data_IF_654196064264
#
_entry.id   IF_654196064264
#
_cell.length_a   1.000
_cell.length_b   1.000
_cell.length_c   1.000
_cell.angle_alpha   90.00
_cell.angle_beta   90.00
_cell.angle_gamma   90.00
#
_symmetry.space_group_name_H-M   'P 1'
#
loop_
_entity.id
_entity.type
_entity.pdbx_description
1 polymer ?
#
# COMPACT_ATOMS: atom_id res chain seq x y z
N UNK A 1 -13.12 8.79 -17.62
CA UNK A 1 -13.10 8.47 -16.62
C UNK A 1 -11.55 7.48 -16.85
N UNK A 2 -10.60 8.09 -15.97
CA UNK A 2 -9.60 6.85 -15.66
C UNK A 2 -9.36 6.66 -14.56
N UNK A 3 -8.59 5.08 -14.71
CA UNK A 3 -8.79 4.42 -12.68
C UNK A 3 -7.24 4.16 -13.24
N UNK A 4 -6.29 4.96 -11.92
CA UNK A 4 -4.94 4.44 -11.51
C UNK A 4 -4.93 3.52 -10.14
N UNK A 5 -4.12 2.59 -10.41
CA UNK A 5 -3.98 1.48 -9.60
C UNK A 5 -2.47 1.81 -9.03
N UNK A 6 -2.87 1.69 -7.59
CA UNK A 6 -1.72 2.27 -6.57
C UNK A 6 -1.39 0.97 -6.05
N UNK A 7 0.00 0.54 -5.71
CA UNK A 7 0.39 -0.84 -4.98
C UNK A 7 -0.17 -0.69 -3.35
N UNK A 8 -0.80 -1.49 -3.48
CA UNK A 8 -0.52 -1.68 -1.87
C UNK A 8 0.47 -1.30 -0.84
N UNK A 9 0.74 -0.74 0.17
CA UNK A 9 2.17 -0.34 1.10
C UNK A 9 2.12 -0.52 2.33
N UNK A 10 2.42 -1.35 3.15
CA UNK A 10 2.54 -1.83 4.29
C UNK A 10 3.49 -1.57 5.11
N UNK A 11 3.75 -1.15 6.52
CA UNK A 11 4.58 -0.68 7.40
C UNK A 11 4.90 -1.55 8.12
N UNK A 12 6.58 -1.97 8.11
CA UNK A 12 6.91 -2.59 9.21
C UNK A 12 7.22 -1.97 10.52
N UNK A 13 6.42 -2.70 11.27
CA UNK A 13 6.99 -2.13 13.06
C UNK A 13 8.31 -2.42 13.51
N UNK A 14 8.53 -3.76 13.04
CA UNK A 14 10.02 -4.25 13.47
C UNK A 14 11.31 -3.83 13.17
N UNK A 15 11.23 -2.93 11.82
CA UNK A 15 12.39 -2.89 11.11
C UNK A 15 12.13 -1.65 10.63
N UNK A 16 10.66 -0.59 11.09
CA UNK A 16 10.42 0.51 10.03
C UNK A 16 10.51 1.29 8.88
N UNK A 17 10.12 0.26 8.33
CA UNK A 17 10.60 0.29 6.75
C UNK A 17 9.15 0.21 5.64
N UNK A 18 8.31 0.77 4.86
CA UNK A 18 7.40 0.88 4.07
C UNK A 18 7.90 -0.31 2.84
N UNK A 19 7.14 -1.67 2.56
CA UNK A 19 7.12 -2.09 1.48
C UNK A 19 5.82 -2.05 0.67
N UNK A 20 6.01 -2.76 -0.11
CA UNK A 20 5.30 -3.42 -1.24
C UNK A 20 4.89 -4.81 -1.02
N UNK A 21 2.98 -4.64 -0.30
CA UNK A 21 2.66 -5.85 -0.25
C UNK A 21 1.65 -6.70 -1.18
N UNK A 22 2.56 -7.52 -1.92
CA UNK A 22 2.03 -8.77 -2.65
C UNK A 22 0.74 -9.52 -3.05
N UNK A 23 -0.50 -9.02 -3.14
CA UNK A 23 -1.61 -9.94 -3.11
C UNK A 23 -2.23 -10.12 -1.47
N UNK A 24 -1.58 -11.14 -0.71
CA UNK A 24 -1.66 -11.39 0.76
C UNK A 24 -0.48 -12.02 1.35
N UNK A 25 0.20 -11.09 1.31
CA UNK A 25 1.65 -11.50 1.18
C UNK A 25 2.08 -10.22 2.36
N UNK A 26 1.92 -10.46 3.62
CA UNK A 26 2.10 -9.28 4.85
C UNK A 26 4.05 -9.50 5.50
N UNK A 27 4.50 -10.78 4.99
CA UNK A 27 5.82 -10.50 5.69
C UNK A 27 6.96 -9.47 4.97
N UNK A 28 7.09 -9.13 5.69
CA UNK A 28 8.41 -8.00 5.47
C UNK A 28 9.50 -8.50 5.00
N UNK A 29 9.86 -8.35 3.39
CA UNK A 29 11.45 -8.76 3.05
C UNK A 29 12.60 -8.07 3.03
N UNK A 30 12.42 -7.52 4.50
CA UNK A 30 13.87 -6.94 4.94
C UNK A 30 13.96 -7.87 6.41
N UNK A 31 13.00 -7.91 6.96
CA UNK A 31 13.13 -8.90 8.63
C UNK A 31 12.12 -9.95 8.70
N UNK A 32 11.28 -9.94 8.15
CA UNK A 32 10.47 -11.92 7.66
C UNK A 32 9.36 -11.20 9.00
N UNK A 33 9.11 -10.28 9.19
CA UNK A 33 8.39 -9.98 10.55
C UNK A 33 7.00 -9.92 9.70
N UNK A 34 5.68 -10.33 10.47
CA UNK A 34 4.37 -9.59 9.81
C UNK A 34 3.78 -8.49 10.08
N UNK A 35 4.00 -7.68 9.15
CA UNK A 35 2.91 -6.44 9.16
C UNK A 35 1.25 -6.59 9.59
N UNK A 36 1.38 -5.90 10.04
CA UNK A 36 -0.40 -5.20 10.09
C UNK A 36 -1.27 -4.50 10.35
N UNK A 37 -0.05 -3.30 9.69
CA UNK A 37 -0.53 -1.87 9.32
C UNK A 37 -0.37 -1.78 7.88
N UNK A 38 -1.47 -1.56 6.93
CA UNK A 38 -1.23 -1.11 5.36
C UNK A 38 -1.68 0.05 5.28
N UNK A 39 -0.80 1.01 4.87
CA UNK A 39 -0.77 2.59 4.28
C UNK A 39 -1.31 2.91 3.88
N UNK A 40 -1.44 2.29 2.31
CA UNK A 40 -1.78 2.56 1.03
C UNK A 40 -2.84 1.54 0.43
N UNK A 41 -3.52 1.59 -0.83
CA UNK A 41 -4.22 1.01 -1.55
C UNK A 41 -5.37 -0.23 -0.85
N UNK A 42 -6.23 0.46 0.13
CA UNK A 42 -7.44 0.57 0.94
C UNK A 42 -8.67 0.86 0.25
N UNK A 43 -8.31 2.44 0.04
CA UNK A 43 -9.29 3.43 -0.44
C UNK A 43 -8.91 3.91 -1.92
N UNK A 44 -10.50 4.19 -2.64
CA UNK A 44 -10.44 4.61 -3.31
C UNK A 44 -10.43 6.69 -3.66
N UNK A 45 -9.53 7.06 -4.10
CA UNK A 45 -9.59 8.38 -4.01
C UNK A 45 -9.58 9.16 -5.29
N UNK A 46 -10.50 10.15 -5.71
CA UNK A 46 -10.40 11.20 -6.81
C UNK A 46 -9.67 12.45 -6.59
N UNK A 47 -8.80 11.98 -7.97
CA UNK A 47 -7.08 12.52 -8.04
C UNK A 47 -7.31 13.62 -9.26
N UNK A 48 -8.36 14.05 -9.97
CA UNK A 48 -8.71 14.77 -10.83
C UNK A 48 -10.21 14.86 -11.03
N UNK A 49 -10.70 16.04 -11.37
CA UNK A 49 -12.25 16.35 -12.39
C UNK A 49 -11.34 17.11 -13.31
N UNK A 50 -12.04 17.26 -14.64
CA UNK A 50 -12.35 18.26 -15.63
C UNK A 50 -13.23 18.52 -15.98
N UNK A 51 -13.34 20.07 -15.82
CA UNK A 51 -15.00 20.94 -16.17
C UNK A 51 -14.61 21.99 -17.35
N UNK A 52 -15.36 21.64 -18.28
CA UNK A 52 -15.75 22.49 -20.05
C UNK A 52 -16.86 23.30 -19.63
#
# INVERSE_FOLDING_TARGET
LVIERVAPACWCAACGEEFVCEDLNYECPRCGAFSTELRRGTEMQLSSIEVS
#
